data_IF_744366966273
#
_entry.id   IF_744366966273
#
_cell.length_a   1.000
_cell.length_b   1.000
_cell.length_c   1.000
_cell.angle_alpha   90.00
_cell.angle_beta   90.00
_cell.angle_gamma   90.00
#
_symmetry.space_group_name_H-M   'P 1'
#
loop_
_entity.id
_entity.type
_entity.pdbx_description
1 polymer ?
#
# COMPACT_ATOMS: atom_id res chain seq x y z
N UNK A 1 -29.95 41.65 -34.16
CA UNK A 1 -29.45 40.00 -33.87
C UNK A 1 -28.50 40.25 -32.97
N UNK A 2 -29.43 39.43 -31.90
CA UNK A 2 -28.73 38.85 -30.96
C UNK A 2 -28.52 37.39 -30.75
N UNK A 3 -26.85 37.25 -30.28
CA UNK A 3 -26.71 36.37 -30.65
C UNK A 3 -26.87 35.36 -29.35
N UNK A 4 -27.44 34.18 -29.47
CA UNK A 4 -27.63 32.67 -28.13
C UNK A 4 -26.58 32.13 -28.17
N UNK A 5 -25.68 32.73 -26.96
CA UNK A 5 -24.94 31.76 -26.35
C UNK A 5 -25.57 30.94 -25.62
N UNK A 6 -25.51 29.47 -26.53
CA UNK A 6 -25.79 28.46 -26.08
C UNK A 6 -24.69 27.67 -25.14
N UNK A 7 -25.10 27.57 -23.84
CA UNK A 7 -24.41 27.23 -22.55
C UNK A 7 -24.43 25.81 -22.91
N UNK A 8 -23.52 24.65 -23.64
CA UNK A 8 -23.53 23.30 -23.48
C UNK A 8 -23.26 22.93 -21.95
N UNK A 9 -24.26 22.41 -21.98
CA UNK A 9 -24.25 21.48 -19.77
C UNK A 9 -22.98 20.18 -20.11
N UNK A 10 -21.99 20.28 -19.74
CA UNK A 10 -21.68 19.20 -19.71
C UNK A 10 -22.76 17.92 -19.78
N UNK A 11 -22.21 16.90 -20.48
CA UNK A 11 -23.23 15.96 -20.49
C UNK A 11 -22.81 14.64 -19.38
N UNK A 12 -24.04 14.87 -18.62
CA UNK A 12 -23.74 14.13 -17.51
C UNK A 12 -23.80 12.26 -18.13
N UNK A 13 -22.60 11.97 -18.62
CA UNK A 13 -22.38 10.13 -18.69
C UNK A 13 -23.06 9.46 -17.35
N UNK A 14 -23.97 8.90 -17.14
CA UNK A 14 -23.99 8.01 -16.05
C UNK A 14 -23.27 7.44 -15.84
N UNK A 15 -22.47 7.42 -14.89
CA UNK A 15 -21.26 6.40 -14.19
C UNK A 15 -21.37 5.21 -15.13
N UNK A 16 -20.72 4.75 -15.88
CA UNK A 16 -20.79 3.30 -16.49
C UNK A 16 -20.06 2.40 -15.02
N UNK A 17 -20.88 1.37 -14.39
CA UNK A 17 -20.46 0.34 -13.53
C UNK A 17 -19.28 0.03 -13.55
N UNK A 18 -18.09 -0.12 -12.49
CA UNK A 18 -17.20 -0.90 -12.67
C UNK A 18 -17.36 -2.05 -12.86
N UNK A 19 -16.66 -2.57 -13.65
CA UNK A 19 -17.18 -4.60 -14.17
C UNK A 19 -15.94 -5.17 -12.83
N UNK A 20 -16.75 -6.04 -12.44
CA UNK A 20 -15.79 -6.92 -11.62
C UNK A 20 -15.32 -8.19 -12.33
N UNK A 21 -14.31 -8.88 -12.15
CA UNK A 21 -13.77 -9.77 -12.57
C UNK A 21 -12.82 -10.83 -11.29
N UNK A 22 -13.13 -11.95 -11.32
CA UNK A 22 -12.87 -12.96 -9.80
C UNK A 22 -11.24 -13.75 -10.50
N UNK A 23 -10.65 -13.30 -9.92
CA UNK A 23 -9.11 -13.90 -10.39
C UNK A 23 -9.00 -15.20 -9.12
N UNK A 24 -9.34 -15.44 -8.49
CA UNK A 24 -9.38 -16.54 -7.63
C UNK A 24 -10.16 -16.48 -6.32
N UNK A 25 -11.11 -17.83 -5.61
CA UNK A 25 -12.03 -17.75 -4.97
C UNK A 25 -11.52 -18.84 -3.60
N UNK A 26 -12.49 -19.12 -2.73
CA UNK A 26 -12.40 -20.44 -1.36
C UNK A 26 -11.63 -19.69 -0.67
N UNK A 27 -10.68 -19.16 -0.52
CA UNK A 27 -9.62 -18.35 0.60
C UNK A 27 -9.71 -16.97 0.97
N UNK A 28 -9.25 -17.07 2.45
CA UNK A 28 -8.47 -15.71 2.56
C UNK A 28 -7.47 -15.28 2.03
N UNK A 29 -7.46 -14.12 1.39
CA UNK A 29 -6.33 -13.53 0.70
C UNK A 29 -5.38 -12.37 1.64
N UNK A 30 -4.74 -12.35 1.83
CA UNK A 30 -3.66 -11.33 3.21
C UNK A 30 -3.39 -9.99 1.43
N UNK A 31 -2.89 -10.21 0.87
CA UNK A 31 -2.20 -9.43 -0.15
C UNK A 31 -2.22 -10.12 -1.87
N UNK A 32 -2.18 -9.18 -2.49
CA UNK A 32 -2.46 -9.43 -4.01
C UNK A 32 -1.51 -8.26 -4.55
N UNK A 33 -0.45 -9.04 -5.59
CA UNK A 33 0.45 -7.85 -6.18
C UNK A 33 0.37 -8.40 -7.73
N UNK A 34 0.63 -7.42 -8.65
CA UNK A 34 0.31 -7.85 -10.01
C UNK A 34 1.33 -7.13 -10.88
N UNK A 35 1.74 -7.52 -12.29
CA UNK A 35 2.64 -7.84 -12.97
C UNK A 35 2.70 -8.45 -13.55
N UNK A 36 3.08 -8.02 -15.14
CA UNK A 36 3.35 -9.07 -16.04
C UNK A 36 5.00 -9.91 -15.65
N UNK A 37 4.68 -10.99 -14.64
CA UNK A 37 5.56 -12.25 -14.31
C UNK A 37 6.26 -13.17 -15.34
N UNK A 38 5.15 -12.95 -16.15
CA UNK A 38 5.62 -13.96 -17.36
C UNK A 38 6.27 -13.62 -18.46
N UNK A 39 6.09 -12.49 -18.88
CA UNK A 39 6.77 -11.75 -19.58
C UNK A 39 5.68 -11.73 -21.00
N UNK A 40 4.29 -12.53 -21.29
CA UNK A 40 3.58 -12.48 -22.17
C UNK A 40 2.98 -11.00 -22.63
N UNK A 41 2.93 -10.48 -21.98
CA UNK A 41 1.92 -8.53 -21.85
C UNK A 41 0.77 -9.09 -21.51
N UNK A 42 0.81 -9.99 -20.58
CA UNK A 42 -0.45 -9.72 -19.87
C UNK A 42 -0.41 -9.64 -18.22
N UNK A 43 -1.14 -8.85 -17.33
CA UNK A 43 -0.95 -8.77 -16.19
C UNK A 43 -1.39 -10.52 -15.30
N UNK A 44 -0.27 -10.50 -14.64
CA UNK A 44 -0.46 -11.80 -13.76
C UNK A 44 -0.76 -11.30 -12.22
N UNK A 45 -1.08 -11.86 -11.31
CA UNK A 45 -0.94 -11.73 -9.99
C UNK A 45 -0.54 -12.85 -9.27
N UNK A 46 0.45 -11.95 -8.17
CA UNK A 46 0.99 -12.81 -7.32
C UNK A 46 0.17 -13.31 -5.49
N UNK A 47 -0.61 -13.91 -5.15
CA UNK A 47 -1.15 -13.48 -4.17
C UNK A 47 -0.64 -14.76 -2.76
N UNK A 48 -0.74 -14.31 -1.91
CA UNK A 48 -0.74 -14.82 -0.10
C UNK A 48 -2.35 -15.25 0.89
N UNK A 49 -2.11 -16.84 0.66
CA UNK A 49 -3.22 -17.29 1.18
C UNK A 49 -3.15 -18.93 1.61
N UNK A 50 -3.90 -19.20 2.63
CA UNK A 50 -3.58 -20.44 2.80
C UNK A 50 -2.29 -20.98 2.80
N UNK A 51 -1.45 -20.43 3.42
CA UNK A 51 -0.01 -20.65 3.68
C UNK A 51 1.17 -20.55 2.75
N UNK A 52 0.59 -19.99 1.39
CA UNK A 52 1.22 -20.45 0.38
C UNK A 52 1.20 -18.69 -0.49
N UNK A 53 2.47 -18.74 -1.37
CA UNK A 53 2.71 -17.85 -2.08
C UNK A 53 2.58 -18.08 -3.63
N UNK A 54 1.47 -17.76 -4.14
CA UNK A 54 1.12 -18.13 -5.18
C UNK A 54 1.06 -17.49 -6.69
N UNK A 55 1.74 -17.73 -7.65
CA UNK A 55 1.37 -17.23 -9.15
C UNK A 55 -0.05 -17.13 -10.16
N UNK A 56 -0.98 -16.26 -9.98
CA UNK A 56 -2.11 -16.96 -10.53
C UNK A 56 -1.74 -15.87 -12.51
N UNK A 57 -1.66 -17.12 -13.37
CA UNK A 57 -1.17 -16.80 -14.16
C UNK A 57 -2.16 -16.59 -15.49
N UNK A 58 -2.20 -14.69 -15.60
CA UNK A 58 -3.50 -14.53 -17.33
C UNK A 58 -3.42 -15.38 -18.37
N UNK A 59 -4.02 -15.45 -19.05
CA UNK A 59 -5.87 -15.22 -18.65
C UNK A 59 -6.67 -16.06 -17.90
N UNK A 60 -5.79 -17.11 -17.68
CA UNK A 60 -6.69 -17.97 -17.38
C UNK A 60 -6.57 -18.47 -15.90
N UNK A 61 -5.96 -17.81 -14.87
CA UNK A 61 -5.21 -17.63 -13.83
C UNK A 61 -4.79 -19.39 -13.05
N UNK A 62 -4.39 -19.68 -13.51
CA UNK A 62 -3.42 -20.63 -13.73
C UNK A 62 -2.43 -20.60 -12.43
N UNK A 63 -2.76 -21.68 -11.51
CA UNK A 63 -1.91 -21.34 -9.98
C UNK A 63 -0.45 -22.17 -10.22
N UNK A 64 0.54 -21.23 -9.91
CA UNK A 64 1.56 -21.69 -9.85
C UNK A 64 2.33 -21.84 -8.28
N UNK A 65 2.43 -22.79 -7.44
CA UNK A 65 2.99 -22.19 -6.13
C UNK A 65 4.34 -21.76 -5.93
N UNK A 66 5.06 -20.67 -5.81
CA UNK A 66 6.18 -20.59 -5.24
C UNK A 66 6.95 -20.39 -3.84
N UNK A 67 5.73 -20.43 -3.24
CA UNK A 67 6.67 -20.92 -1.70
C UNK A 67 5.04 -21.46 -0.78
N UNK A 68 5.72 -22.53 -0.51
CA UNK A 68 4.65 -22.92 0.89
C UNK A 68 5.39 -23.19 2.29
N UNK A 69 4.03 -22.80 3.22
CA UNK A 69 4.74 -22.99 5.02
C UNK A 69 5.45 -21.63 5.00
N UNK A 70 4.82 -20.61 4.58
CA UNK A 70 5.07 -19.36 5.80
C UNK A 70 3.85 -18.27 5.42
N UNK A 71 3.21 -17.75 6.35
CA UNK A 71 2.21 -16.92 6.98
C UNK A 71 2.18 -15.56 6.39
N UNK A 72 2.77 -15.49 5.41
CA UNK A 72 2.61 -13.94 4.91
C UNK A 72 1.65 -13.23 4.69
N UNK A 73 1.71 -12.00 5.15
CA UNK A 73 0.80 -11.33 5.91
C UNK A 73 0.32 -10.14 4.67
N UNK A 74 2.04 -9.71 4.16
CA UNK A 74 1.92 -8.67 2.97
C UNK A 74 3.01 -8.88 2.28
N UNK A 75 3.14 -7.93 0.93
CA UNK A 75 3.79 -8.14 0.22
C UNK A 75 3.87 -6.97 -1.01
N UNK A 76 5.31 -7.09 -1.55
CA UNK A 76 5.88 -6.04 -2.45
C UNK A 76 6.39 -6.58 -3.77
N UNK A 77 6.56 -5.96 -4.47
CA UNK A 77 7.34 -6.05 -6.00
C UNK A 77 8.76 -5.18 -6.31
N UNK A 78 9.58 -5.39 -6.39
CA UNK A 78 10.90 -4.49 -6.80
C UNK A 78 11.56 -5.36 -7.74
N UNK A 79 12.32 -4.69 -8.43
CA UNK A 79 13.83 -5.30 -9.05
C UNK A 79 14.52 -5.27 -8.46
N UNK A 80 14.83 -6.36 -7.41
CA UNK A 80 15.81 -5.97 -6.41
C UNK A 80 17.15 -6.79 -7.03
N UNK A 81 17.25 -7.28 -8.44
CA UNK A 81 19.01 -7.54 -8.48
C UNK A 81 19.02 -6.69 -9.97
N UNK A 82 18.42 -5.86 -10.35
CA UNK A 82 18.50 -4.85 -11.31
C UNK A 82 18.57 -5.57 -12.49
N UNK A 83 18.00 -6.79 -13.21
CA UNK A 83 17.52 -7.91 -14.55
C UNK A 83 16.88 -7.53 -15.23
N UNK A 84 16.02 -6.37 -14.80
CA UNK A 84 14.35 -5.76 -15.40
C UNK A 84 12.84 -6.44 -15.11
N UNK A 85 12.90 -7.70 -14.11
CA UNK A 85 12.09 -8.47 -13.46
C UNK A 85 11.57 -7.99 -12.82
N UNK A 86 10.44 -8.17 -11.97
CA UNK A 86 9.85 -7.76 -10.54
C UNK A 86 9.82 -9.16 -9.57
N UNK A 87 10.80 -8.96 -9.01
CA UNK A 87 10.84 -9.70 -7.81
C UNK A 87 9.71 -10.01 -6.96
N UNK A 88 9.34 -10.92 -6.18
CA UNK A 88 8.52 -10.86 -5.15
C UNK A 88 8.75 -10.68 -3.77
N UNK A 89 8.24 -9.82 -2.78
CA UNK A 89 9.25 -9.75 -1.45
C UNK A 89 7.91 -9.56 -0.60
N UNK A 90 7.75 -10.21 0.41
CA UNK A 90 7.09 -11.14 1.02
C UNK A 90 7.37 -10.57 3.21
N UNK A 91 6.40 -10.67 4.14
CA UNK A 91 6.56 -10.21 5.27
C UNK A 91 5.99 -11.32 5.62
N UNK A 92 6.68 -12.20 7.04
CA UNK A 92 5.87 -13.02 7.63
C UNK A 92 5.69 -12.62 8.79
N UNK A 93 4.55 -12.56 9.38
CA UNK A 93 3.91 -11.86 10.41
C UNK A 93 3.88 -12.73 11.92
N UNK A 94 3.34 -14.21 11.90
CA UNK A 94 4.21 -14.83 12.93
C UNK A 94 5.16 -15.09 13.37
N UNK A 95 5.83 -14.52 14.02
CA UNK A 95 7.42 -13.87 14.33
C UNK A 95 8.19 -14.20 13.46
N UNK A 96 8.58 -13.84 12.00
CA UNK A 96 9.17 -14.30 10.72
C UNK A 96 10.03 -13.24 9.91
N UNK A 97 10.72 -13.77 9.60
CA UNK A 97 11.52 -12.93 8.10
C UNK A 97 10.82 -12.29 7.04
N UNK A 98 11.53 -11.14 6.93
CA UNK A 98 10.86 -10.51 5.54
C UNK A 98 12.01 -11.06 4.62
N UNK A 99 11.54 -11.65 3.60
CA UNK A 99 11.76 -12.34 2.54
C UNK A 99 12.18 -12.14 0.93
N UNK A 100 12.78 -12.27 -0.33
CA UNK A 100 12.55 -12.08 -1.26
C UNK A 100 12.30 -13.84 -1.92
N UNK A 101 11.64 -13.36 -3.31
CA UNK A 101 11.61 -14.71 -4.51
C UNK A 101 12.55 -14.23 -5.36
N UNK A 102 13.37 -14.54 -5.86
CA UNK A 102 13.91 -14.10 -7.11
C UNK A 102 13.10 -14.72 -8.44
N UNK A 103 12.70 -14.39 -9.38
CA UNK A 103 12.14 -14.60 -10.49
C UNK A 103 12.95 -15.20 -11.25
N UNK A 104 13.03 -16.67 -11.72
CA UNK A 104 14.17 -17.20 -12.62
C UNK A 104 13.42 -16.60 -14.23
N UNK A 105 14.76 -16.80 -15.22
CA UNK A 105 14.37 -16.48 -16.37
C UNK A 105 13.07 -17.24 -16.58
N UNK A 106 12.81 -18.72 -16.49
CA UNK A 106 11.43 -19.14 -16.89
C UNK A 106 10.80 -19.15 -15.46
N UNK A 107 9.69 -18.32 -15.38
CA UNK A 107 9.05 -18.66 -14.01
C UNK A 107 7.72 -19.26 -13.74
N UNK A 108 8.20 -20.27 -14.98
CA UNK A 108 6.53 -20.97 -15.00
C UNK A 108 7.67 -22.73 -14.73
N UNK A 109 8.71 -22.73 -14.50
CA UNK A 109 9.02 -24.06 -14.63
C UNK A 109 10.54 -23.91 -14.06
N UNK A 110 11.14 -22.95 -13.64
CA UNK A 110 12.51 -23.01 -12.85
C UNK A 110 11.38 -22.40 -11.34
N UNK A 111 12.28 -22.99 -10.33
CA UNK A 111 12.37 -22.34 -9.08
C UNK A 111 12.53 -21.01 -8.63
N UNK A 112 11.91 -20.37 -8.26
CA UNK A 112 12.02 -19.13 -7.58
C UNK A 112 12.79 -19.14 -6.62
N UNK A 113 13.99 -18.59 -6.61
CA UNK A 113 15.04 -18.86 -5.18
C UNK A 113 14.72 -17.87 -4.09
N UNK A 114 14.14 -18.39 -2.82
CA UNK A 114 14.39 -17.35 -1.72
C UNK A 114 15.40 -17.50 -1.26
N UNK A 115 15.44 -15.76 -0.56
CA UNK A 115 16.40 -15.35 0.35
C UNK A 115 16.07 -13.85 1.37
N UNK A 116 16.61 -14.19 2.46
CA UNK A 116 16.17 -13.66 3.80
C UNK A 116 16.24 -11.65 2.96
N UNK A 117 15.60 -10.82 3.44
CA UNK A 117 16.10 -9.33 3.40
C UNK A 117 16.09 -9.36 5.37
N UNK A 118 15.41 -9.40 5.75
CA UNK A 118 15.84 -9.70 7.18
C UNK A 118 15.31 -10.83 8.14
N UNK A 119 16.03 -11.20 9.61
CA UNK A 119 15.12 -12.27 9.93
C UNK A 119 15.29 -11.44 11.91
N UNK A 120 15.61 -10.23 11.45
CA UNK A 120 15.46 -9.92 13.25
C UNK A 120 14.44 -8.68 13.83
N UNK A 121 13.87 -8.20 12.75
CA UNK A 121 13.07 -7.26 12.44
C UNK A 121 11.08 -8.15 12.30
N UNK A 122 10.67 -8.90 13.44
CA UNK A 122 10.14 -9.86 13.57
C UNK A 122 8.52 -8.87 13.28
N UNK A 123 7.56 -10.34 12.46
CA UNK A 123 6.20 -10.13 12.40
C UNK A 123 5.97 -8.69 11.92
N UNK A 124 6.71 -8.08 10.72
CA UNK A 124 6.18 -7.03 9.96
C UNK A 124 5.09 -7.42 9.18
N UNK A 125 4.20 -6.25 9.74
CA UNK A 125 3.03 -6.18 9.11
C UNK A 125 2.89 -5.37 7.84
N UNK A 126 3.39 -4.17 7.60
CA UNK A 126 3.52 -3.57 6.47
C UNK A 126 4.83 -3.84 6.05
N UNK A 127 4.82 -3.90 4.64
CA UNK A 127 5.63 -3.17 3.56
C UNK A 127 5.81 -2.01 2.56
N UNK A 128 6.03 -1.25 2.59
CA UNK A 128 6.38 -0.33 1.14
C UNK A 128 7.14 -0.12 0.61
N UNK A 129 7.88 0.19 -0.93
CA UNK A 129 8.85 0.53 -1.69
C UNK A 129 8.98 1.94 -1.94
N UNK A 130 10.26 2.56 -1.64
CA UNK A 130 10.33 3.64 -2.24
C UNK A 130 11.83 4.64 -1.72
N UNK A 131 12.16 4.93 -2.49
CA UNK A 131 13.72 5.74 -2.43
C UNK A 131 14.13 6.44 -1.03
N UNK A 132 14.38 5.83 -0.32
CA UNK A 132 14.50 6.57 0.93
C UNK A 132 16.05 7.11 1.19
N UNK A 133 17.01 6.87 0.44
CA UNK A 133 18.00 7.41 0.79
C UNK A 133 18.86 8.58 -0.56
N UNK A 134 17.90 8.85 -1.54
CA UNK A 134 17.66 10.03 -2.39
C UNK A 134 18.60 9.09 -3.42
N UNK A 135 18.94 7.93 -3.38
CA UNK A 135 20.11 7.09 -4.42
C UNK A 135 20.07 7.08 -5.76
N UNK A 136 18.55 6.83 -5.89
CA UNK A 136 17.94 6.67 -6.96
C UNK A 136 17.71 4.88 -6.87
N UNK A 137 17.81 4.38 -6.24
CA UNK A 137 17.41 3.15 -6.18
C UNK A 137 16.53 2.93 -4.95
N UNK A 138 15.32 2.10 -5.46
CA UNK A 138 14.13 1.79 -4.67
C UNK A 138 14.64 0.94 -3.09
N UNK A 139 14.06 1.69 -1.64
CA UNK A 139 14.44 1.22 -0.54
C UNK A 139 13.38 0.10 -0.11
N UNK A 140 13.00 -0.87 1.13
CA UNK A 140 11.93 -1.04 1.42
C UNK A 140 11.67 -0.76 2.67
N UNK A 141 10.70 -0.16 2.94
CA UNK A 141 10.12 0.44 4.53
C UNK A 141 9.43 -0.77 5.34
N UNK A 142 9.46 -1.33 6.54
CA UNK A 142 9.08 -2.23 7.31
C UNK A 142 8.82 -1.89 8.45
N UNK A 143 7.80 -2.89 9.20
CA UNK A 143 7.68 -2.14 10.55
C UNK A 143 7.89 -3.19 11.36
N UNK A 144 8.21 -3.66 12.86
CA UNK A 144 8.14 -4.30 13.99
C UNK A 144 6.98 -4.69 14.22
N UNK A 145 6.14 -5.26 13.94
CA UNK A 145 4.89 -5.47 14.72
C UNK A 145 4.37 -6.22 15.55
N UNK A 146 5.57 -7.39 15.81
CA UNK A 146 5.63 -8.05 17.15
C UNK A 146 6.81 -7.88 17.55
N UNK A 147 6.57 -6.99 18.65
CA UNK A 147 7.78 -6.32 19.34
C UNK A 147 8.61 -7.04 20.32
N UNK A 148 8.84 -8.00 19.97
CA UNK A 148 9.75 -9.19 21.02
C UNK A 148 11.05 -8.99 20.68
N UNK A 149 12.29 -9.61 20.77
CA UNK A 149 14.07 -9.29 20.52
C UNK A 149 14.35 -8.35 20.42
N UNK A 150 15.17 -8.08 18.98
CA UNK A 150 16.18 -6.49 19.03
C UNK A 150 15.44 -5.36 18.81
N UNK A 151 14.07 -5.50 18.19
CA UNK A 151 13.63 -4.18 17.39
C UNK A 151 12.14 -3.84 18.13
N UNK A 152 11.58 -3.84 18.99
CA UNK A 152 9.69 -3.76 19.50
C UNK A 152 9.91 -2.47 19.20
N UNK A 153 8.64 -2.01 18.75
CA UNK A 153 8.02 -0.60 18.43
C UNK A 153 8.97 0.20 17.54
N UNK A 154 9.33 -0.49 16.38
CA UNK A 154 10.04 0.16 15.78
C UNK A 154 9.84 0.21 14.41
N UNK A 155 10.46 1.32 13.57
CA UNK A 155 10.29 1.35 12.06
C UNK A 155 11.61 1.10 11.66
N UNK A 156 11.98 0.85 10.38
CA UNK A 156 13.12 0.28 9.73
C UNK A 156 13.16 -0.10 8.24
N UNK A 157 14.27 0.98 7.71
CA UNK A 157 14.28 0.39 6.14
C UNK A 157 15.18 -0.41 5.99
N UNK A 158 15.17 -0.44 4.24
CA UNK A 158 16.70 -2.02 4.05
C UNK A 158 17.11 -1.43 3.42
N UNK A 159 17.88 -1.21 2.37
CA UNK A 159 18.87 -0.90 0.97
C UNK A 159 19.31 -1.94 0.81
N UNK A 160 18.91 -2.05 -0.83
CA UNK A 160 19.58 -3.68 -1.33
C UNK A 160 20.87 -3.24 -1.67
N UNK A 161 21.49 -4.46 -0.74
CA UNK A 161 22.61 -4.57 -1.45
C UNK A 161 23.12 -4.46 -2.57
N UNK A 162 24.66 -4.75 -2.40
CA UNK A 162 24.96 -4.41 -4.14
C UNK A 162 24.89 -5.86 -4.89
N UNK A 163 24.98 -6.72 -3.76
CA UNK A 163 25.17 -8.47 -4.95
C UNK A 163 24.30 -8.94 -3.67
N UNK A 164 22.67 -8.67 -4.40
CA UNK A 164 21.54 -8.99 -3.31
C UNK A 164 21.42 -10.59 -3.42
N UNK A 165 21.68 -11.22 -4.52
CA UNK A 165 22.30 -12.97 -4.82
C UNK A 165 22.38 -13.81 -3.87
N UNK A 166 23.88 -12.69 -3.19
CA UNK A 166 24.94 -13.11 -2.38
C UNK A 166 24.80 -12.74 -1.16
N UNK A 167 23.97 -11.82 -0.73
CA UNK A 167 24.03 -11.33 0.63
C UNK A 167 23.00 -11.85 1.60
N UNK A 168 23.70 -11.95 2.52
CA UNK A 168 23.25 -12.94 3.70
C UNK A 168 21.88 -12.02 4.18
N UNK A 169 21.73 -10.74 4.41
CA UNK A 169 20.52 -9.91 4.68
C UNK A 169 20.67 -8.42 3.99
N UNK A 170 20.02 -7.82 3.96
CA UNK A 170 19.90 -6.48 3.21
C UNK A 170 20.44 -5.27 4.38
N UNK A 171 20.94 -4.21 4.27
CA UNK A 171 21.45 -3.45 5.05
C UNK A 171 20.32 -2.49 5.64
N UNK A 172 20.36 -2.56 6.97
CA UNK A 172 18.89 -2.39 7.73
C UNK A 172 19.46 -0.82 8.62
N UNK A 173 18.49 -0.04 8.33
CA UNK A 173 18.49 1.59 9.22
C UNK A 173 17.50 1.29 9.87
N UNK A 174 17.80 1.60 10.89
CA UNK A 174 16.77 2.05 11.99
C UNK A 174 16.52 3.35 12.22
N UNK A 175 15.11 3.77 11.45
CA UNK A 175 14.75 4.94 11.50
C UNK A 175 13.63 5.86 12.67
N UNK A 176 12.95 4.89 13.35
CA UNK A 176 12.14 4.78 14.67
C UNK A 176 12.67 3.95 15.69
N UNK A 177 13.36 3.74 16.35
CA UNK A 177 13.50 3.11 17.65
C UNK A 177 12.79 3.04 18.52
N UNK A 178 12.01 1.85 18.78
CA UNK A 178 11.29 2.08 19.96
C UNK A 178 10.36 3.16 20.32
N UNK A 179 10.07 4.23 18.86
CA UNK A 179 9.58 5.20 18.94
C UNK A 179 8.06 4.76 18.25
N UNK A 180 7.46 3.63 17.67
CA UNK A 180 6.69 3.60 17.33
C UNK A 180 5.42 2.40 17.72
N UNK A 181 5.14 2.64 18.80
CA UNK A 181 3.81 2.38 19.96
C UNK A 181 3.02 1.69 18.98
N UNK A 182 2.27 0.33 19.60
CA UNK A 182 1.03 -0.06 19.09
C UNK A 182 1.46 -0.92 18.18
N UNK A 183 0.14 -1.08 17.28
CA UNK A 183 0.24 -2.15 15.98
C UNK A 183 0.22 -1.04 14.29
N UNK A 184 1.49 -0.74 14.45
CA UNK A 184 1.53 -0.47 12.86
C UNK A 184 1.38 -1.47 11.59
N UNK A 185 0.03 -0.79 10.63
CA UNK A 185 0.20 -1.43 9.69
C UNK A 185 0.92 -0.84 8.18
N UNK A 186 0.44 0.16 7.97
CA UNK A 186 1.38 0.43 6.32
C UNK A 186 1.95 1.92 7.11
N UNK A 187 2.25 2.26 5.91
CA UNK A 187 3.20 3.43 6.04
C UNK A 187 3.00 4.10 4.91
N UNK A 188 3.60 5.68 4.49
CA UNK A 188 3.90 6.04 3.44
C UNK A 188 5.48 6.81 3.13
N UNK A 189 5.43 7.15 2.30
CA UNK A 189 7.28 7.82 1.92
C UNK A 189 6.45 9.07 1.42
N UNK A 190 7.46 10.01 0.95
CA UNK A 190 7.32 11.66 1.07
C UNK A 190 8.02 12.35 1.47
N UNK A 191 8.35 13.57 0.75
CA UNK A 191 9.32 14.23 1.41
C UNK A 191 7.87 15.86 2.25
N UNK A 192 7.56 15.32 3.18
CA UNK A 192 6.13 16.08 3.91
C UNK A 192 6.95 17.04 4.43
N UNK A 193 7.82 17.69 4.92
CA UNK A 193 8.28 18.83 5.19
C UNK A 193 9.21 20.09 4.45
N UNK A 194 9.10 19.47 2.83
CA UNK A 194 9.33 19.91 1.88
C UNK A 194 10.98 20.40 1.68
N UNK A 195 11.87 20.08 2.24
CA UNK A 195 13.09 19.62 2.27
C UNK A 195 14.15 19.17 1.53
N UNK A 196 13.44 18.11 0.55
CA UNK A 196 14.03 17.78 -0.29
C UNK A 196 14.65 16.25 -0.23
N UNK A 197 14.22 15.22 1.00
CA UNK A 197 14.17 14.13 1.48
C UNK A 197 13.03 13.52 2.08
N UNK A 198 12.72 12.19 1.68
CA UNK A 198 12.47 11.56 1.97
C UNK A 198 11.77 11.45 3.43
N UNK A 199 10.76 11.18 4.30
CA UNK A 199 10.16 10.93 5.18
C UNK A 199 8.93 9.89 5.36
N UNK A 200 8.89 9.12 6.06
CA UNK A 200 8.30 8.29 6.88
C UNK A 200 6.86 8.65 7.53
N UNK A 201 5.67 8.32 6.87
CA UNK A 201 4.63 8.73 7.84
C UNK A 201 3.93 7.47 8.04
N UNK A 202 3.48 7.20 9.60
CA UNK A 202 2.76 5.61 9.50
C UNK A 202 1.69 5.84 10.47
N UNK A 203 0.94 5.11 11.26
CA UNK A 203 -0.08 5.12 11.89
C UNK A 203 -0.25 3.21 12.72
N UNK A 204 -0.08 3.76 14.45
CA UNK A 204 -0.45 2.57 15.27
C UNK A 204 -1.30 2.59 15.24
N UNK A 205 -2.37 1.06 15.21
CA UNK A 205 -3.61 1.17 16.55
C UNK A 205 -3.45 0.76 17.86
N UNK A 206 -4.31 0.76 18.14
CA UNK A 206 -3.86 0.40 19.88
C UNK A 206 -3.53 -1.57 20.05
N UNK A 207 -2.88 -1.81 20.75
CA UNK A 207 -2.56 -3.31 20.39
C UNK A 207 -2.44 -3.59 22.50
N UNK A 208 -2.10 -4.78 23.12
CA UNK A 208 -2.56 -5.52 24.22
C UNK A 208 -1.07 -4.48 25.22
N UNK A 209 -0.39 -3.77 24.50
CA UNK A 209 0.64 -3.17 25.38
C UNK A 209 0.31 -1.96 25.68
N UNK A 210 -0.62 -1.26 24.80
CA UNK A 210 -1.07 -0.21 24.30
C UNK A 210 -0.05 1.02 23.86
N UNK A 211 -0.67 2.99 23.89
CA UNK A 211 0.19 3.80 23.36
C UNK A 211 -0.10 4.02 21.66
N UNK A 212 -1.07 3.06 20.90
CA UNK A 212 -1.42 3.16 19.71
C UNK A 212 -2.55 4.01 19.85
N UNK A 213 -3.44 3.88 18.64
CA UNK A 213 -3.83 5.08 18.20
C UNK A 213 -3.84 6.49 17.96
N UNK A 214 -3.12 6.37 17.03
CA UNK A 214 -1.82 7.85 16.28
C UNK A 214 -2.02 7.74 15.14
N UNK A 215 -1.13 8.86 14.45
CA UNK A 215 -0.64 9.33 13.65
C UNK A 215 0.46 9.94 13.47
N UNK A 216 1.61 9.50 12.89
CA UNK A 216 3.24 10.31 13.13
C UNK A 216 3.58 10.21 11.74
N UNK A 217 5.05 11.07 11.88
CA UNK A 217 5.84 11.10 11.10
C UNK A 217 7.17 11.04 11.55
N UNK A 218 8.25 10.81 10.66
CA UNK A 218 9.62 10.62 11.13
C UNK A 218 10.65 11.66 9.79
N UNK A 219 10.68 12.70 10.56
CA UNK A 219 11.94 13.59 9.81
C UNK A 219 13.27 12.92 9.46
N UNK A 220 13.62 12.46 8.18
CA UNK A 220 14.77 12.50 8.08
C UNK A 220 16.25 13.38 8.36
N UNK A 221 16.80 13.22 8.97
CA UNK A 221 18.26 13.82 8.51
C UNK A 221 18.67 14.46 7.72
N UNK A 222 18.98 15.26 7.27
CA UNK A 222 19.64 15.69 5.61
C UNK A 222 21.43 14.95 5.55
N UNK A 223 21.78 14.81 6.81
CA UNK A 223 22.76 14.76 6.89
C UNK A 223 23.28 12.44 7.34
N UNK A 224 21.90 12.23 7.31
CA UNK A 224 21.65 10.48 7.28
C UNK A 224 21.55 10.17 8.41
N UNK A 225 21.95 11.08 9.60
CA UNK A 225 21.76 10.47 11.34
C UNK A 225 20.63 9.90 11.50
N UNK A 226 20.75 9.07 12.88
CA UNK A 226 19.46 7.83 13.21
C UNK A 226 19.91 8.37 14.82
N UNK A 227 18.65 8.28 15.30
CA UNK A 227 17.05 8.15 15.04
C UNK A 227 16.48 9.31 14.62
N UNK A 228 15.53 9.39 13.56
CA UNK A 228 14.59 10.60 12.37
C UNK A 228 14.07 10.87 13.98
N UNK A 229 13.59 12.09 13.36
CA UNK A 229 12.88 13.20 14.62
C UNK A 229 11.32 13.13 14.22
N UNK A 230 10.58 12.05 15.20
CA UNK A 230 9.42 12.02 15.62
C UNK A 230 8.45 13.53 15.63
N UNK A 231 7.37 13.44 14.34
CA UNK A 231 6.18 14.44 14.84
C UNK A 231 5.07 13.49 14.79
N UNK A 232 4.05 14.06 15.80
CA UNK A 232 2.78 13.45 16.05
C UNK A 232 1.97 14.10 15.03
N UNK A 233 1.17 13.76 14.25
CA UNK A 233 -0.17 14.33 13.35
C UNK A 233 -1.80 14.65 14.35
N UNK A 234 -1.37 13.79 14.88
CA UNK A 234 -2.91 12.86 15.66
C UNK A 234 -2.82 12.07 16.25
N UNK A 235 -3.56 12.12 17.83
CA UNK A 235 -4.09 11.62 18.88
C UNK A 235 -5.35 10.84 19.21
N UNK A 236 -5.81 9.47 19.55
CA UNK A 236 -6.84 9.41 19.99
C UNK A 236 -7.45 8.66 18.75
N UNK A 237 -6.90 8.51 17.77
CA UNK A 237 -7.57 7.84 16.11
C UNK A 237 -7.41 6.59 16.48
N UNK A 238 -8.86 5.96 17.25
CA UNK A 238 -8.78 4.41 17.10
C UNK A 238 -9.24 3.69 16.03
N UNK A 239 -8.30 2.61 16.19
CA UNK A 239 -8.50 1.67 14.74
C UNK A 239 -7.26 2.57 13.84
N UNK A 240 -6.11 3.19 13.63
CA UNK A 240 -5.34 3.85 12.73
C UNK A 240 -4.39 3.08 12.57
N UNK A 241 -5.05 3.24 10.87
CA UNK A 241 -3.78 1.71 10.43
C UNK A 241 -3.10 2.51 8.83
N UNK A 242 -3.39 3.44 8.56
CA UNK A 242 -2.72 3.82 7.00
C UNK A 242 -2.70 4.80 6.65
N UNK A 243 -1.33 5.45 6.46
CA UNK A 243 -1.18 7.14 6.19
C UNK A 243 -0.59 7.00 4.90
N UNK A 244 -0.55 7.83 4.04
CA UNK A 244 0.08 7.89 2.79
C UNK A 244 -0.17 9.81 1.95
N UNK A 245 1.40 9.65 1.94
CA UNK A 245 1.65 11.02 1.09
C UNK A 245 0.91 11.96 0.11
N UNK A 246 0.31 12.90 -0.40
CA UNK A 246 0.36 13.67 -1.68
C UNK A 246 0.30 14.98 -1.14
N UNK A 247 -0.06 15.67 -2.46
CA UNK A 247 -0.50 17.25 -2.51
C UNK A 247 -2.18 17.20 -3.33
N UNK A 248 -2.81 16.98 -1.97
CA UNK A 248 -4.43 16.92 -2.76
C UNK A 248 -5.26 17.95 -2.96
N UNK A 249 -4.66 18.68 -2.55
CA UNK A 249 -5.43 20.24 -3.23
C UNK A 249 -4.67 21.60 -4.02
N UNK A 250 -3.42 20.93 -4.46
CA UNK A 250 -2.50 21.43 -5.48
C UNK A 250 -1.82 22.90 -4.85
N UNK A 251 -1.89 22.83 -3.82
CA UNK A 251 -1.29 24.18 -2.90
C UNK A 251 0.43 24.13 -2.44
N UNK A 252 1.06 22.59 -3.11
CA UNK A 252 2.12 22.61 -3.21
C UNK A 252 3.04 22.05 -1.58
N UNK A 253 1.77 21.88 -0.70
CA UNK A 253 2.02 21.47 0.16
C UNK A 253 2.00 20.11 0.61
N UNK A 254 2.96 19.35 1.46
CA UNK A 254 2.55 17.73 1.20
C UNK A 254 1.26 17.79 1.91
N UNK A 255 0.31 17.24 1.94
CA UNK A 255 -1.16 16.58 2.85
C UNK A 255 -0.78 14.82 3.33
N UNK A 256 -1.35 14.44 3.96
CA UNK A 256 -1.75 13.06 4.20
C UNK A 256 -3.21 12.28 4.13
N UNK A 257 -3.22 11.34 3.35
CA UNK A 257 -4.55 10.46 3.24
C UNK A 257 -4.35 9.42 4.51
N UNK A 258 -5.12 8.96 5.21
CA UNK A 258 -5.86 8.23 6.15
C UNK A 258 -6.75 7.25 6.62
N UNK A 259 -6.53 5.95 6.93
CA UNK A 259 -7.76 5.79 6.99
C UNK A 259 -7.64 4.86 8.61
N UNK A 260 -8.63 4.66 9.73
CA UNK A 260 -9.08 3.56 10.41
C UNK A 260 -9.20 2.63 10.64
N UNK A 261 -8.28 1.70 10.11
CA UNK A 261 -8.79 0.76 9.39
C UNK A 261 -9.12 -0.38 10.47
N UNK A 262 -8.95 -0.54 11.72
CA UNK A 262 -9.66 -1.33 12.88
C UNK A 262 -10.54 -0.07 13.19
N UNK A 263 -10.97 0.68 12.94
CA UNK A 263 -12.11 1.52 13.42
C UNK A 263 -12.73 2.04 12.07
N UNK A 264 -13.35 3.36 12.53
CA UNK A 264 -14.11 4.15 11.57
C UNK A 264 -13.52 4.98 10.76
N UNK A 265 -13.42 5.57 9.80
CA UNK A 265 -13.21 6.83 8.77
C UNK A 265 -11.84 6.84 7.88
N UNK A 266 -12.61 7.42 7.01
CA UNK A 266 -11.59 7.89 5.95
C UNK A 266 -10.85 9.56 6.22
N UNK A 267 -9.66 9.79 6.33
CA UNK A 267 -9.13 11.02 7.08
C UNK A 267 -8.15 11.64 5.70
N UNK A 268 -8.40 13.07 5.49
CA UNK A 268 -7.50 14.47 5.40
C UNK A 268 -6.62 14.71 6.42
N UNK A 269 -5.61 14.82 6.00
CA UNK A 269 -4.81 15.78 6.66
C UNK A 269 -4.12 16.57 5.66
N UNK A 270 -4.62 18.10 5.94
CA UNK A 270 -4.11 18.93 4.99
C UNK A 270 -3.14 19.85 5.69
N UNK A 271 -1.79 19.88 5.28
CA UNK A 271 -1.13 20.35 5.56
C UNK A 271 -1.04 21.92 5.63
N UNK A 272 0.47 22.91 5.93
CA UNK A 272 1.35 21.85 6.02
C UNK A 272 2.20 20.78 6.92
N UNK A 273 2.88 20.61 7.12
CA UNK A 273 3.65 19.57 8.07
C UNK A 273 3.65 19.85 9.66
N UNK A 274 4.15 21.63 9.70
CA UNK A 274 3.92 22.19 10.85
C UNK A 274 2.72 22.14 11.48
N UNK A 275 1.45 22.37 10.69
CA UNK A 275 -0.02 22.42 11.12
C UNK A 275 -0.87 21.78 10.33
N UNK A 276 -1.06 20.49 10.56
CA UNK A 276 -2.15 19.82 9.61
C UNK A 276 -3.51 20.12 10.15
N UNK A 277 -4.29 20.10 9.19
CA UNK A 277 -5.59 20.35 9.87
C UNK A 277 -6.66 19.36 9.38
N UNK A 278 -6.89 18.64 10.11
CA UNK A 278 -7.89 17.41 10.13
C UNK A 278 -9.39 17.57 8.98
N UNK A 279 -9.50 16.75 8.30
CA UNK A 279 -11.11 16.49 7.61
C UNK A 279 -11.31 15.00 7.72
N UNK A 280 -12.99 14.97 8.16
CA UNK A 280 -13.22 13.76 7.88
C UNK A 280 -14.17 13.40 6.34
N UNK A 281 -13.47 12.50 5.58
CA UNK A 281 -14.15 12.20 4.36
C UNK A 281 -15.18 11.17 4.29
N UNK A 282 -14.91 10.13 4.58
CA UNK A 282 -15.57 9.72 5.39
C UNK A 282 -16.17 8.73 6.56
N UNK A 283 -16.61 9.61 7.29
CA UNK A 283 -16.79 8.68 9.46
C UNK A 283 -17.72 7.73 9.62
N UNK A 284 -18.27 7.01 8.20
CA UNK A 284 -19.40 6.00 8.51
C UNK A 284 -18.59 4.97 7.67
N UNK A 285 -17.37 4.88 6.98
CA UNK A 285 -16.78 3.50 6.30
C UNK A 285 -15.98 2.52 7.86
N UNK A 286 -16.72 1.50 7.65
CA UNK A 286 -16.25 0.57 8.75
C UNK A 286 -15.02 0.01 8.50
N UNK A 287 -14.01 0.14 9.11
CA UNK A 287 -12.95 -0.91 9.09
C UNK A 287 -12.05 -0.72 7.30
N UNK A 288 -12.13 0.32 7.16
CA UNK A 288 -11.07 0.45 5.62
C UNK A 288 -9.68 0.40 6.33
N UNK A 289 -9.31 -1.12 5.62
CA UNK A 289 -8.09 -1.39 6.39
C UNK A 289 -7.06 -0.97 5.57
N UNK A 290 -6.92 -0.95 4.34
CA UNK A 290 -5.79 -0.28 3.68
C UNK A 290 -5.98 0.63 2.03
N UNK A 291 -5.33 1.42 1.88
CA UNK A 291 -5.42 2.31 0.91
C UNK A 291 -4.54 2.39 0.09
N UNK A 292 -5.00 2.96 -1.34
CA UNK A 292 -4.31 3.31 -1.94
C UNK A 292 -4.49 4.78 -2.90
N UNK A 293 -3.58 5.51 -3.36
CA UNK A 293 -3.78 7.14 -3.83
C UNK A 293 -3.34 6.40 -5.79
N UNK A 294 -3.92 7.11 -6.31
CA UNK A 294 -3.85 7.41 -8.02
C UNK A 294 -4.63 8.32 -8.44
N UNK A 295 -4.66 8.92 -10.08
CA UNK A 295 -5.36 9.46 -10.39
C UNK A 295 -6.28 8.45 -11.34
N UNK A 296 -7.05 7.77 -10.65
CA UNK A 296 -8.54 7.10 -11.09
C UNK A 296 -9.13 7.41 -12.09
N UNK A 297 -9.65 8.51 -12.53
CA UNK A 297 -10.11 9.39 -13.33
C UNK A 297 -9.80 10.41 -14.49
N UNK A 298 -8.21 10.31 -14.29
CA UNK A 298 -7.33 11.08 -15.40
C UNK A 298 -7.42 12.32 -15.77
N UNK A 299 -7.92 12.84 -14.64
CA UNK A 299 -8.45 14.42 -14.54
C UNK A 299 -7.13 15.21 -14.10
N UNK A 300 -6.10 14.25 -13.82
CA UNK A 300 -5.26 15.38 -13.02
C UNK A 300 -4.31 15.34 -11.50
N UNK A 301 -6.00 14.88 -11.14
CA UNK A 301 -5.92 15.17 -9.54
C UNK A 301 -5.60 13.58 -8.92
N UNK A 302 -4.90 13.76 -7.69
CA UNK A 302 -4.85 12.58 -6.68
C UNK A 302 -6.27 12.27 -6.40
N UNK A 303 -6.82 10.46 -6.69
CA UNK A 303 -8.12 10.16 -5.78
C UNK A 303 -7.50 9.22 -4.65
N UNK A 304 -8.65 8.52 -4.20
CA UNK A 304 -8.47 7.27 -3.31
C UNK A 304 -9.03 6.28 -2.79
N UNK A 305 -8.31 5.04 -3.34
CA UNK A 305 -9.44 3.90 -3.37
C UNK A 305 -9.05 3.18 -1.56
N UNK A 306 -10.14 2.59 -0.66
CA UNK A 306 -9.91 2.00 0.15
C UNK A 306 -10.97 0.97 0.10
N UNK A 307 -10.58 -0.38 0.65
CA UNK A 307 -11.90 -1.34 1.20
C UNK A 307 -12.38 -1.16 2.76
N UNK A 308 -13.33 -1.48 2.99
CA UNK A 308 -14.04 -1.52 4.24
C UNK A 308 -13.97 -3.02 4.51
N UNK A 309 -13.14 -3.55 5.15
CA UNK A 309 -13.16 -5.37 5.89
C UNK A 309 -14.62 -5.75 6.94
N UNK A 310 -14.86 -4.61 7.53
CA UNK A 310 -16.20 -4.51 8.13
C UNK A 310 -17.05 -4.08 7.69
N UNK A 311 -17.13 -3.35 7.10
CA UNK A 311 -18.26 -3.06 6.06
C UNK A 311 -18.71 -3.10 4.81
N UNK A 312 -17.61 -4.30 4.50
CA UNK A 312 -17.95 -4.86 3.21
C UNK A 312 -18.13 -3.90 1.98
N UNK A 313 -17.70 -3.10 1.58
CA UNK A 313 -17.27 -1.96 1.20
C UNK A 313 -16.07 -1.61 0.09
N UNK A 314 -15.97 -1.62 -1.36
CA UNK A 314 -15.02 -1.12 -2.15
C UNK A 314 -15.27 0.20 -2.45
N UNK A 315 -14.34 1.33 -1.83
CA UNK A 315 -14.96 2.62 -2.89
C UNK A 315 -13.86 3.48 -3.14
N UNK A 316 -14.11 4.64 -3.60
CA UNK A 316 -12.77 5.41 -3.76
C UNK A 316 -13.53 7.02 -4.21
N UNK A 317 -12.48 7.55 -3.94
CA UNK A 317 -13.06 9.01 -3.28
C UNK A 317 -12.61 9.65 -4.32
N UNK A 318 -12.93 10.37 -5.62
CA UNK A 318 -12.80 11.17 -6.74
C UNK A 318 -12.50 12.93 -5.71
N UNK A 319 -11.64 13.52 -6.20
CA UNK A 319 -11.19 14.57 -5.50
C UNK A 319 -10.87 15.96 -6.81
N UNK A 320 -11.52 16.87 -6.20
CA UNK A 320 -11.25 18.10 -7.25
C UNK A 320 -10.11 18.74 -7.46
N UNK A 321 -9.37 18.26 -6.82
CA UNK A 321 -7.75 18.98 -7.14
C UNK A 321 -7.36 20.34 -6.21
N UNK A 322 -8.54 20.19 -5.27
CA UNK A 322 -8.71 21.42 -4.31
C UNK A 322 -9.49 20.89 -2.78
N UNK A 323 -9.09 19.27 -2.60
CA UNK A 323 -9.66 18.75 -1.76
C UNK A 323 -10.98 18.44 -1.15
N UNK A 324 -11.86 18.56 -2.24
CA UNK A 324 -13.19 18.20 -2.27
C UNK A 324 -13.02 16.68 -2.76
N UNK A 325 -13.55 15.85 -2.07
CA UNK A 325 -13.46 14.69 -2.28
C UNK A 325 -15.32 14.30 -2.28
N UNK A 326 -15.37 13.22 -3.52
CA UNK A 326 -16.61 12.63 -3.58
C UNK A 326 -16.42 11.44 -3.45
N UNK A 327 -17.20 10.45 -2.51
CA UNK A 327 -17.32 9.17 -2.72
C UNK A 327 -18.05 8.21 -3.51
N UNK A 328 -17.32 6.99 -4.18
CA UNK A 328 -18.27 6.46 -5.23
C UNK A 328 -17.95 4.93 -4.50
N UNK A 329 -18.84 4.34 -4.97
CA UNK A 329 -18.93 2.90 -4.20
C UNK A 329 -19.24 1.93 -5.65
N UNK A 330 -17.23 0.87 -5.73
CA UNK A 330 -16.84 0.35 -6.46
C UNK A 330 -17.89 -1.06 -6.50
N UNK A 331 -17.89 -1.34 -5.41
CA UNK A 331 -18.38 -2.44 -5.69
C UNK A 331 -19.06 -2.73 -3.79
N UNK A 332 -20.23 -3.65 -3.36
CA UNK A 332 -20.59 -3.87 -1.90
C UNK A 332 -20.41 -5.54 -2.40
N UNK A 333 -20.65 -5.97 -1.13
CA UNK A 333 -19.96 -7.43 -0.63
C UNK A 333 -18.74 -7.51 -1.18
N UNK A 334 -17.80 -6.79 -0.82
CA UNK A 334 -16.08 -6.93 -1.11
C UNK A 334 -15.78 -6.33 0.31
N UNK A 335 -14.65 -7.30 0.82
CA UNK A 335 -14.01 -7.12 2.01
C UNK A 335 -12.75 -7.02 2.12
N UNK A 336 -11.77 -6.87 2.08
CA UNK A 336 -9.84 -6.93 2.19
C UNK A 336 -9.17 -6.58 3.20
N UNK A 337 -8.16 -7.27 3.05
CA UNK A 337 -7.16 -6.31 3.71
C UNK A 337 -6.07 -5.79 3.03
N UNK A 338 -6.00 -5.65 1.73
CA UNK A 338 -5.01 -5.35 0.56
C UNK A 338 -5.91 -4.54 -0.34
N UNK A 339 -5.17 -3.54 -1.05
CA UNK A 339 -6.02 -2.69 -2.32
C UNK A 339 -4.68 -2.30 -3.19
N UNK A 340 -4.83 -2.56 -4.21
CA UNK A 340 -3.90 -1.67 -5.41
C UNK A 340 -4.67 -1.35 -6.35
N UNK A 341 -4.13 0.08 -6.86
CA UNK A 341 -4.55 0.91 -8.18
C UNK A 341 -3.27 0.17 -9.25
N UNK A 342 -4.08 -0.41 -10.20
CA UNK A 342 -2.99 -1.32 -11.58
C UNK A 342 -4.09 -1.35 -12.94
N UNK A 343 -3.30 -1.04 -13.62
CA UNK A 343 -3.93 -1.33 -15.07
C UNK A 343 -3.97 -2.82 -15.32
N UNK A 344 -4.97 -3.11 -15.34
CA UNK A 344 -4.89 -4.68 -15.22
C UNK A 344 -4.91 -5.20 -16.77
N UNK A 345 -6.09 -4.46 -17.64
CA UNK A 345 -6.33 -5.02 -19.36
C UNK A 345 -5.15 -3.79 -19.78
N UNK A 346 -4.27 -3.46 -19.62
CA UNK A 346 -3.53 -3.10 -20.29
C UNK A 346 -4.15 -1.71 -21.51
N UNK A 347 -5.53 -1.16 -20.55
CA UNK A 347 -5.93 -0.08 -21.78
C UNK A 347 -5.78 1.27 -21.05
N UNK A 348 -4.99 1.24 -20.37
CA UNK A 348 -4.04 2.78 -19.69
C UNK A 348 -5.01 3.27 -18.36
N UNK A 349 -5.88 2.86 -17.84
CA UNK A 349 -6.51 3.66 -17.10
C UNK A 349 -6.19 2.64 -15.58
N UNK A 350 -6.21 3.04 -14.55
CA UNK A 350 -6.07 2.11 -12.88
C UNK A 350 -7.37 1.67 -12.84
N UNK A 351 -7.47 -0.05 -12.85
CA UNK A 351 -8.09 -0.67 -11.98
C UNK A 351 -7.80 -1.03 -10.46
N UNK A 352 -9.16 -1.96 -9.95
CA UNK A 352 -8.87 -2.13 -8.59
C UNK A 352 -8.57 -3.34 -8.05
N UNK A 353 -7.35 -3.58 -8.08
CA UNK A 353 -7.03 -5.13 -7.22
C UNK A 353 -7.27 -5.28 -6.04
N UNK A 354 -8.34 -6.13 -5.36
CA UNK A 354 -8.39 -6.54 -3.70
C UNK A 354 -8.28 -7.75 -3.19
N UNK A 355 -7.30 -7.99 -2.73
CA UNK A 355 -7.45 -9.44 -1.76
C UNK A 355 -7.97 -9.39 -0.75
N UNK A 356 -9.18 -10.18 -1.04
CA UNK A 356 -10.15 -9.89 -0.09
C UNK A 356 -9.85 -11.13 1.12
N UNK A 357 -9.38 -10.49 2.19
CA UNK A 357 -9.45 -11.77 3.15
C UNK A 357 -10.77 -12.01 3.83
N UNK A 358 -11.68 -11.42 3.59
CA UNK A 358 -13.11 -11.51 4.58
C UNK A 358 -13.63 -12.13 3.28
N UNK A 359 -13.98 -11.18 2.40
CA UNK A 359 -14.93 -12.34 1.04
C UNK A 359 -13.90 -13.34 0.83
N UNK A 360 -13.08 -13.72 0.79
CA UNK A 360 -12.42 -15.29 0.73
C UNK A 360 -12.20 -15.92 -1.30
N UNK A 361 -11.56 -13.79 -1.43
CA UNK A 361 -11.49 -14.12 -3.04
C UNK A 361 -10.37 -12.83 -3.19
N UNK A 362 -9.87 -13.20 -4.39
CA UNK A 362 -9.02 -12.16 -5.17
C UNK A 362 -9.78 -11.70 -6.43
N UNK A 363 -10.16 -10.28 -6.55
CA UNK A 363 -10.91 -9.84 -7.47
C UNK A 363 -10.35 -8.19 -7.90
N UNK A 364 -10.31 -8.03 -9.63
CA UNK A 364 -10.35 -6.80 -9.88
C UNK A 364 -11.47 -6.42 -10.66
N UNK A 365 -11.70 -4.46 -10.24
CA UNK A 365 -12.32 -4.48 -10.54
C UNK A 365 -12.25 -3.57 -11.85
N UNK A 366 -12.34 -3.20 -13.10
CA UNK A 366 -12.15 -2.52 -14.67
C UNK A 366 -12.91 -1.43 -14.15
N UNK A 367 -12.37 -0.49 -14.67
CA UNK A 367 -12.31 0.92 -14.51
C UNK A 367 -12.99 1.15 -15.79
N UNK A 368 -14.59 2.02 -15.84
CA UNK A 368 -15.52 2.30 -16.79
C UNK A 368 -14.51 3.65 -17.83
N UNK A 369 -13.42 4.11 -17.49
CA UNK A 369 -12.93 4.69 -18.28
C UNK A 369 -12.48 3.51 -19.90
N UNK A 370 -12.35 4.50 -21.33
CA UNK A 370 -12.15 3.71 -21.92
C UNK A 370 -11.23 4.66 -22.95
#
# INVERSE_FOLDING_TARGET
MRALLLLLLPAVVPAADWQRHVIAEGFPCQSAIAADFTGDGLVDVIVDGNGKTILLVAPDWKQVVLDEGRDTIHSEMLDVDGDGDMDYIGAVYSPGPVFWLEQPAKPLSEPWPLRIVDDKVNGTHGLIVGDVNGDGRPDLVGNSAQPKDEFPDSIVWWSVPRDPKTAAEWDRHVLADQDAPGLSHYMGIGDIDGDGVADVAAAGKDDPTGGGNWFAWWKQPKDGSTPWLKRTIAVRQVGATNILPADLNGDGAMDLFATRGHGKGVLWFEGPAESFRLHEIDPDLEGPHDLALGDIDQDGDIDAATCGKDSHQAAWYENDGRGGFRKHVIHNDQAAYDIRLVDMDADGDLDVLIAGQTSNNVTWYENPLR
#
